data_IF_958956868171
#
_entry.id   IF_958956868171
#
_cell.length_a   1.000
_cell.length_b   1.000
_cell.length_c   1.000
_cell.angle_alpha   90.00
_cell.angle_beta   90.00
_cell.angle_gamma   90.00
#
_symmetry.space_group_name_H-M   'P 1'
#
loop_
_entity.id
_entity.type
_entity.pdbx_description
1 polymer ?
#
# COMPACT_ATOMS: atom_id res chain seq x y z
N UNK A 1 7.61 20.15 -0.20
CA UNK A 1 8.03 19.43 0.24
C UNK A 1 7.79 17.81 -0.69
N UNK A 2 8.69 17.81 -1.67
CA UNK A 2 8.80 16.70 -2.75
C UNK A 2 8.89 15.21 -1.70
N UNK A 3 7.48 14.35 -2.04
CA UNK A 3 7.90 13.42 -1.66
C UNK A 3 9.00 12.38 -2.67
N UNK A 4 9.88 12.27 -2.14
CA UNK A 4 10.85 11.70 -2.65
C UNK A 4 10.82 10.20 -2.67
N UNK A 5 9.99 9.55 -3.22
CA UNK A 5 9.66 7.99 -3.52
C UNK A 5 11.24 7.47 -4.39
N UNK A 6 12.49 6.96 -3.10
CA UNK A 6 13.31 6.07 -3.61
C UNK A 6 12.78 5.00 -4.70
N UNK A 7 12.45 4.76 -5.69
CA UNK A 7 12.66 3.71 -6.24
C UNK A 7 13.66 2.91 -6.28
N UNK A 8 13.70 1.93 -5.14
CA UNK A 8 14.59 0.89 -5.21
C UNK A 8 13.71 0.29 -5.69
N UNK A 9 14.20 -0.42 -6.71
CA UNK A 9 13.88 -1.34 -7.71
C UNK A 9 13.87 -2.71 -6.85
N UNK A 10 12.62 -3.14 -6.18
CA UNK A 10 12.17 -4.37 -5.45
C UNK A 10 11.52 -5.12 -6.58
N UNK A 11 12.47 -6.43 -6.90
CA UNK A 11 12.03 -6.99 -8.16
C UNK A 11 10.98 -8.21 -7.86
N UNK A 12 11.22 -8.43 -6.77
CA UNK A 12 10.24 -9.49 -6.45
C UNK A 12 9.43 -9.82 -5.23
N UNK A 13 8.43 -10.56 -4.88
CA UNK A 13 7.61 -10.75 -4.03
C UNK A 13 8.75 -11.31 -2.57
N UNK A 14 9.42 -11.86 -2.65
CA UNK A 14 10.16 -12.50 -2.05
C UNK A 14 11.22 -11.23 -1.29
N UNK A 15 11.93 -10.26 -1.93
CA UNK A 15 12.30 -9.11 -0.98
C UNK A 15 11.38 -8.55 -0.29
N UNK A 16 10.06 -8.18 -0.40
CA UNK A 16 9.04 -7.76 0.24
C UNK A 16 8.82 -8.49 1.43
N UNK A 17 8.87 -9.59 1.07
CA UNK A 17 8.87 -10.62 2.80
C UNK A 17 9.90 -10.91 3.36
N UNK A 18 10.86 -10.48 3.07
CA UNK A 18 12.30 -10.52 3.71
C UNK A 18 12.67 -9.07 4.49
N UNK A 19 11.94 -7.83 3.92
CA UNK A 19 12.31 -7.00 4.43
C UNK A 19 10.67 -6.83 5.46
N UNK A 20 10.07 -6.96 4.89
CA UNK A 20 8.76 -7.49 6.22
C UNK A 20 9.36 -8.48 7.81
N UNK A 21 9.65 -9.21 7.13
CA UNK A 21 10.07 -10.23 7.96
C UNK A 21 11.74 -9.68 9.00
N UNK A 22 12.43 -8.53 8.61
CA UNK A 22 13.83 -7.91 8.91
C UNK A 22 12.86 -7.09 10.13
N UNK A 23 12.09 -6.12 9.45
CA UNK A 23 11.50 -4.79 10.41
C UNK A 23 10.40 -5.74 11.38
N UNK A 24 10.32 -6.45 11.34
CA UNK A 24 9.31 -7.33 12.81
C UNK A 24 9.92 -7.81 13.49
N UNK A 25 11.19 -8.72 12.71
CA UNK A 25 12.47 -8.90 13.94
C UNK A 25 12.37 -7.70 14.91
N UNK A 26 13.08 -6.57 14.40
CA UNK A 26 13.01 -5.58 15.51
C UNK A 26 12.17 -4.34 15.92
N UNK A 27 10.74 -5.40 16.01
CA UNK A 27 9.71 -4.69 16.45
C UNK A 27 8.81 -3.50 15.83
N UNK A 28 9.62 -2.93 14.80
CA UNK A 28 9.02 -2.53 13.87
C UNK A 28 7.52 -2.66 13.18
N UNK A 29 6.44 -1.55 12.93
CA UNK A 29 5.64 -1.55 12.08
C UNK A 29 5.67 -1.24 11.16
N UNK A 30 5.50 -1.75 9.78
CA UNK A 30 5.23 -1.48 8.63
C UNK A 30 3.75 -1.67 8.10
N UNK A 31 3.36 -1.23 7.02
CA UNK A 31 2.30 -1.40 6.14
C UNK A 31 2.56 -2.11 4.79
N UNK A 32 1.56 -3.16 4.33
CA UNK A 32 1.75 -3.74 3.23
C UNK A 32 -0.09 -3.10 2.45
N UNK A 33 0.63 -2.53 1.25
CA UNK A 33 -0.98 -2.07 0.30
C UNK A 33 -0.65 -3.26 -0.45
N UNK A 34 -1.62 -3.84 -0.57
CA UNK A 34 -2.16 -4.80 -1.67
C UNK A 34 -3.16 -4.31 -2.79
N UNK A 35 -3.15 -4.71 -4.44
CA UNK A 35 -4.43 -4.14 -4.70
C UNK A 35 -4.98 -5.65 -4.80
N UNK A 36 -6.05 -5.54 -4.37
CA UNK A 36 -7.10 -6.43 -4.15
C UNK A 36 -8.39 -6.43 -5.31
N UNK A 37 -8.52 -5.77 -5.72
CA UNK A 37 -9.56 -5.40 -6.71
C UNK A 37 -9.16 -4.42 -8.15
N UNK A 38 -9.51 -4.79 -9.19
CA UNK A 38 -9.57 -3.40 -10.37
C UNK A 38 -10.75 -3.87 -11.20
N UNK A 39 -11.01 -2.67 -11.45
CA UNK A 39 -12.17 -2.69 -12.81
C UNK A 39 -11.67 -1.68 -13.47
N UNK A 40 -11.59 -2.04 -14.89
CA UNK A 40 -11.23 -0.83 -15.86
C UNK A 40 -10.00 -1.29 -16.51
N UNK A 41 -9.10 0.06 -17.12
CA UNK A 41 -7.86 0.05 -17.34
C UNK A 41 -7.29 0.50 -16.24
N UNK A 42 -6.45 0.11 -15.63
CA UNK A 42 -5.59 0.23 -14.42
C UNK A 42 -4.27 -0.35 -14.37
N UNK A 43 -3.02 0.70 -14.31
CA UNK A 43 -1.53 0.64 -14.33
C UNK A 43 -0.93 -0.80 -13.48
N UNK A 44 -2.03 -1.36 -12.71
CA UNK A 44 -1.45 -2.54 -12.45
C UNK A 44 -2.58 -3.62 -12.40
N UNK A 45 -2.59 -4.96 -11.38
CA UNK A 45 -3.60 -6.09 -11.65
C UNK A 45 -3.53 -6.50 -10.46
N UNK A 46 -4.35 -6.61 -9.85
CA UNK A 46 -5.04 -7.41 -8.23
C UNK A 46 -3.74 -8.64 -7.89
N UNK A 47 -3.18 -8.11 -6.90
CA UNK A 47 -2.12 -8.83 -6.08
C UNK A 47 -0.57 -7.64 -6.50
N UNK A 48 -0.32 -7.25 -6.95
CA UNK A 48 0.05 -6.08 -6.98
C UNK A 48 0.63 -5.08 -5.48
N UNK A 49 1.62 -5.01 -5.02
CA UNK A 49 1.54 -4.57 -3.70
C UNK A 49 3.15 -3.72 -3.38
N UNK A 50 3.18 -3.01 -2.32
CA UNK A 50 3.40 -1.84 -2.20
C UNK A 50 3.55 -1.84 -0.51
N UNK A 51 5.11 -1.71 -0.12
CA UNK A 51 5.31 -1.97 1.44
C UNK A 51 5.77 -0.51 1.35
N UNK A 52 5.38 0.31 3.07
CA UNK A 52 5.52 0.97 3.46
C UNK A 52 6.41 0.81 4.58
N UNK A 53 7.53 1.73 5.21
CA UNK A 53 8.14 1.91 6.00
C UNK A 53 7.87 2.42 7.36
N UNK A 54 8.09 2.59 8.42
CA UNK A 54 7.99 3.64 9.53
C UNK A 54 8.76 4.96 9.07
N UNK A 55 10.10 4.88 8.90
CA UNK A 55 10.54 6.05 8.01
C UNK A 55 10.35 6.46 6.77
N UNK A 56 8.93 6.27 6.27
CA UNK A 56 8.55 6.81 5.21
C UNK A 56 8.59 6.35 4.06
N UNK A 57 9.85 5.62 3.89
CA UNK A 57 9.87 4.46 2.78
C UNK A 57 9.33 3.90 2.27
N UNK A 58 9.53 3.68 1.07
CA UNK A 58 8.10 2.73 -0.61
C UNK A 58 9.45 1.80 -0.81
N UNK A 59 8.67 0.30 -0.86
CA UNK A 59 9.04 -0.84 -1.35
C UNK A 59 8.05 -1.43 -2.17
N UNK A 60 8.19 -1.47 -3.62
CA UNK A 60 7.61 -1.99 -4.70
C UNK A 60 6.60 -0.74 -5.20
N UNK A 61 5.68 -0.97 -5.89
CA UNK A 61 4.55 -0.08 -6.63
C UNK A 61 3.55 -0.71 -6.93
N UNK A 62 2.17 0.48 -6.70
CA UNK A 62 0.75 -0.33 -6.91
C UNK A 62 0.28 0.14 -8.37
N UNK A 63 1.29 0.72 -9.12
CA UNK A 63 0.93 1.55 -10.50
C UNK A 63 1.41 2.66 -10.81
N UNK A 64 2.60 4.04 -9.73
CA UNK A 64 2.87 4.94 -10.17
C UNK A 64 1.70 5.94 -9.86
N UNK A 65 1.56 7.13 -9.68
CA UNK A 65 0.58 8.52 -9.78
C UNK A 65 0.46 9.27 -8.79
N UNK A 66 -0.90 10.14 -8.94
CA UNK A 66 -1.46 10.81 -8.28
C UNK A 66 -2.27 9.43 -6.75
N UNK A 67 -2.87 8.53 -7.31
CA UNK A 67 -3.30 7.80 -6.24
C UNK A 67 -2.22 7.16 -5.31
N UNK A 68 -0.79 6.62 -5.62
CA UNK A 68 -0.40 6.10 -4.38
C UNK A 68 0.38 7.30 -3.28
N UNK A 69 0.04 8.52 -3.60
CA UNK A 69 0.74 9.41 -2.37
C UNK A 69 -0.91 9.14 -1.47
N UNK A 70 -1.91 8.79 -2.02
CA UNK A 70 -3.70 8.52 -0.63
C UNK A 70 -2.88 7.36 -0.09
N UNK A 71 -2.68 6.24 -0.96
CA UNK A 71 -2.49 5.13 -0.18
C UNK A 71 -1.26 5.01 0.75
N UNK A 72 -0.52 5.70 0.32
CA UNK A 72 1.05 6.17 0.90
C UNK A 72 0.66 6.67 2.48
N UNK A 73 -0.28 7.78 2.40
CA UNK A 73 -0.80 8.90 3.59
C UNK A 73 -1.61 7.68 4.53
N UNK A 74 -2.77 7.11 4.05
CA UNK A 74 -3.60 5.83 4.95
C UNK A 74 -2.62 4.90 5.13
N UNK A 75 -1.66 4.45 4.56
CA UNK A 75 -1.03 3.36 5.01
C UNK A 75 0.33 3.89 6.63
N UNK A 76 0.69 5.27 6.22
CA UNK A 76 1.05 5.95 7.56
C UNK A 76 0.75 6.01 8.88
N UNK A 77 -0.90 6.74 8.45
CA UNK A 77 -1.62 6.13 9.49
C UNK A 77 -1.83 4.68 10.09
N UNK A 78 -2.46 3.61 8.95
CA UNK A 78 -2.51 2.51 9.59
C UNK A 78 -1.02 2.03 10.07
N UNK A 79 -0.14 2.43 10.04
CA UNK A 79 1.19 1.97 10.58
C UNK A 79 0.68 1.85 12.43
N UNK A 80 0.54 3.63 11.90
CA UNK A 80 0.06 4.72 13.79
C UNK A 80 -0.64 3.84 14.49
N UNK A 81 -1.74 3.44 14.05
CA UNK A 81 -3.00 2.84 14.75
C UNK A 81 -3.12 1.55 15.05
N UNK A 82 -2.60 1.16 13.83
CA UNK A 82 -2.54 -0.52 14.05
C UNK A 82 -3.32 -1.01 12.78
N UNK A 83 -4.80 -0.15 12.45
CA UNK A 83 -5.90 -0.41 12.25
C UNK A 83 -6.03 -0.70 10.62
N UNK A 84 -6.35 -1.75 9.92
CA UNK A 84 -5.97 -2.04 8.41
C UNK A 84 -7.35 -1.06 7.82
N UNK A 85 -7.07 -0.77 6.41
CA UNK A 85 -7.60 -0.04 5.81
C UNK A 85 -7.79 -0.19 4.49
N UNK A 86 -9.38 0.18 3.78
CA UNK A 86 -9.23 -0.55 2.43
C UNK A 86 -9.40 0.95 1.31
N UNK A 87 -8.69 0.95 0.41
CA UNK A 87 -8.29 2.70 -0.40
C UNK A 87 -8.88 2.43 -1.45
N UNK A 88 -10.04 3.47 -2.23
CA UNK A 88 -10.45 3.19 -3.39
C UNK A 88 -9.39 4.24 -4.13
N UNK A 89 -8.88 3.64 -5.18
CA UNK A 89 -8.36 4.70 -6.17
C UNK A 89 -8.95 4.66 -7.59
N UNK A 90 -9.74 5.90 -7.39
CA UNK A 90 -10.07 6.15 -8.71
C UNK A 90 -9.32 7.00 -9.86
N UNK A 91 -8.98 6.28 -10.67
CA UNK A 91 -7.91 7.04 -12.09
C UNK A 91 -8.66 7.47 -13.00
N UNK A 92 -10.06 7.27 -13.14
CA UNK A 92 -11.14 7.72 -13.87
C UNK A 92 -11.13 9.82 -13.91
N UNK A 93 -10.72 9.90 -12.75
CA UNK A 93 -11.03 11.32 -12.48
C UNK A 93 -9.44 12.17 -12.77
N UNK A 94 -8.39 11.70 -13.07
CA UNK A 94 -7.30 12.11 -13.07
C UNK A 94 -7.35 11.98 -14.75
N UNK A 95 -8.24 11.60 -15.43
CA UNK A 95 -8.22 11.51 -16.84
C UNK A 95 -8.36 12.84 -17.63
N UNK A 96 -9.03 13.85 -16.73
CA UNK A 96 -9.21 15.27 -17.17
C UNK A 96 -7.94 15.98 -17.42
N UNK A 97 -6.88 16.10 -17.08
CA UNK A 97 -5.77 16.66 -17.25
C UNK A 97 -5.10 15.95 -18.23
N UNK A 98 -5.22 15.64 -19.46
CA UNK A 98 -4.23 16.34 -20.63
C UNK A 98 -2.83 15.35 -21.08
N UNK A 99 -2.72 14.28 -20.73
CA UNK A 99 -1.49 13.43 -20.73
C UNK A 99 -1.87 12.15 -21.61
N UNK A 100 -2.93 11.77 -22.05
CA UNK A 100 -2.93 10.85 -23.28
C UNK A 100 -2.21 9.51 -22.91
N UNK A 101 -2.12 9.00 -21.55
CA UNK A 101 -1.86 7.46 -21.22
C UNK A 101 -3.31 7.35 -19.79
N UNK A 102 -4.45 7.01 -20.79
CA UNK A 102 -5.71 6.79 -19.77
C UNK A 102 -5.46 4.79 -19.91
N UNK A 103 -4.94 5.08 -18.02
CA UNK A 103 -5.32 4.31 -17.21
C UNK A 103 -7.03 4.76 -16.34
N UNK A 104 -8.10 4.50 -17.44
CA UNK A 104 -9.58 4.70 -16.84
C UNK A 104 -10.14 3.77 -16.01
N UNK A 105 -9.34 3.46 -14.79
CA UNK A 105 -9.86 2.24 -14.12
C UNK A 105 -10.34 2.53 -12.37
N UNK A 106 -10.52 1.93 -11.62
CA UNK A 106 -10.69 1.64 -10.43
C UNK A 106 -9.74 0.51 -10.20
N UNK A 107 -8.94 0.98 -9.02
CA UNK A 107 -8.42 0.29 -8.25
C UNK A 107 -8.82 0.08 -6.29
N UNK A 108 -9.14 -1.09 -5.71
CA UNK A 108 -9.61 -1.14 -4.64
C UNK A 108 -7.81 -1.73 -3.85
N UNK A 109 -7.38 -1.16 -2.48
CA UNK A 109 -5.83 -1.40 -2.07
C UNK A 109 -6.53 -1.60 -0.82
N UNK A 110 -6.55 -2.86 -0.34
CA UNK A 110 -5.67 -2.96 1.08
C UNK A 110 -4.71 -3.05 1.94
N UNK A 111 -4.88 -2.11 2.33
CA UNK A 111 -3.68 -1.97 3.49
C UNK A 111 -3.41 -2.41 4.66
N UNK A 112 -2.55 -3.44 5.15
CA UNK A 112 -2.30 -4.06 6.29
C UNK A 112 -1.27 -3.23 7.12
N UNK A 113 -1.40 -3.75 8.19
CA UNK A 113 -0.55 -3.02 9.24
C UNK A 113 0.37 -4.16 9.35
N UNK A 114 1.77 -4.52 9.70
CA UNK A 114 2.48 -5.37 9.85
C UNK A 114 3.49 -5.40 11.14
N UNK A 115 3.02 -5.75 12.38
CA UNK A 115 3.27 -5.80 13.48
C UNK A 115 3.75 -6.89 14.03
N UNK A 116 5.26 -6.73 15.10
CA UNK A 116 5.43 -8.19 15.87
C UNK A 116 4.79 -7.91 16.98
N UNK A 117 3.24 -8.98 16.42
CA UNK A 117 1.86 -9.22 17.38
C UNK A 117 2.00 -11.05 17.08
N UNK A 118 1.63 -11.54 18.65
CA UNK A 118 1.44 -13.25 18.12
C UNK A 118 0.48 -13.09 18.02
N UNK A 119 -0.23 -14.52 16.94
CA UNK A 119 -0.68 -15.06 16.09
C UNK A 119 -2.45 -15.03 16.69
N UNK A 120 -2.06 -15.07 17.83
CA UNK A 120 -3.48 -15.34 18.75
C UNK A 120 -4.11 -14.10 19.14
N UNK A 121 -3.28 -12.78 19.59
CA UNK A 121 -3.67 -11.38 19.78
C UNK A 121 -4.27 -10.54 18.74
N UNK A 122 -4.15 -10.80 17.75
CA UNK A 122 -4.24 -10.36 16.26
C UNK A 122 -5.89 -10.66 15.97
N UNK A 123 -6.26 -12.29 16.56
CA UNK A 123 -7.65 -12.34 15.74
C UNK A 123 -8.86 -11.45 17.12
N UNK A 124 -8.33 -11.11 18.05
CA UNK A 124 -9.31 -10.08 18.95
C UNK A 124 -9.19 -8.64 18.68
N UNK A 125 -8.37 -8.01 17.73
CA UNK A 125 -8.98 -6.65 17.21
C UNK A 125 -9.52 -6.68 16.07
N UNK A 126 -11.34 -6.37 16.18
CA UNK A 126 -11.93 -6.85 14.98
C UNK A 126 -11.41 -5.54 14.36
N UNK A 127 -11.88 -5.27 13.25
CA UNK A 127 -12.12 -4.45 12.03
C UNK A 127 -13.15 -3.44 12.47
N UNK A 128 -12.99 -2.21 12.91
CA UNK A 128 -13.79 -1.10 12.92
C UNK A 128 -15.33 -1.53 12.02
N UNK A 129 -16.02 -1.13 12.19
CA UNK A 129 -17.43 -1.60 11.13
C UNK A 129 -17.82 0.03 11.08
N UNK A 130 -17.60 0.43 9.96
CA UNK A 130 -17.03 1.57 9.19
C UNK A 130 -19.15 2.12 9.35
#
# INVERSE_FOLDING_TARGET
MSIVVHNQEVSTVKELLEEIARRRAVGEVTALATVVRTKGSTPRKAGAKMLILPDGKILGTIGGGCGEADVWSEATESIRDGVPRLVQVDLTIDTAEDTGMICGGIMDILIEPIENVDPGERRSRRVPSA
#
